data_IF_008180723553
#
_entry.id   IF_008180723553
#
_cell.length_a   1.000
_cell.length_b   1.000
_cell.length_c   1.000
_cell.angle_alpha   90.00
_cell.angle_beta   90.00
_cell.angle_gamma   90.00
#
_symmetry.space_group_name_H-M   'P 1'
#
loop_
_entity.id
_entity.type
_entity.pdbx_description
1 polymer ?
#
# COMPACT_ATOMS: atom_id res chain seq x y z
N UNK A 1 -0.39 -5.41 -15.04
CA UNK A 1 0.03 -5.79 -13.35
C UNK A 1 0.49 -4.16 -12.81
N UNK A 2 1.68 -3.83 -13.22
CA UNK A 2 1.98 -2.55 -12.92
C UNK A 2 0.96 -1.19 -12.43
N UNK A 3 0.07 -1.42 -14.06
CA UNK A 3 -0.32 -0.33 -14.46
C UNK A 3 -2.00 -0.20 -13.30
N UNK A 4 -2.57 -1.95 -12.87
CA UNK A 4 -3.18 -1.35 -12.17
C UNK A 4 -3.45 -1.37 -11.01
N UNK A 5 -1.93 -1.50 -10.70
CA UNK A 5 -1.13 -1.04 -8.96
C UNK A 5 -1.47 0.36 -9.21
N UNK A 6 -0.74 0.91 -9.86
CA UNK A 6 -0.50 2.47 -9.94
C UNK A 6 -2.16 3.01 -9.96
N UNK A 7 -3.10 2.33 -10.77
CA UNK A 7 -4.29 2.94 -10.43
C UNK A 7 -4.83 2.79 -9.25
N UNK A 8 -4.92 2.07 -8.66
CA UNK A 8 -5.24 1.47 -7.18
C UNK A 8 -4.52 2.69 -6.37
N UNK A 9 -2.85 2.42 -6.47
CA UNK A 9 -2.60 3.18 -5.52
C UNK A 9 -2.45 4.76 -5.37
N UNK A 10 -2.89 5.56 -6.63
CA UNK A 10 -3.63 7.07 -6.69
C UNK A 10 -4.81 7.46 -6.35
N UNK A 11 -5.60 6.01 -6.42
CA UNK A 11 -7.09 6.03 -5.46
C UNK A 11 -6.83 5.63 -4.47
N UNK A 12 -6.25 5.40 -3.66
CA UNK A 12 -6.00 5.14 -2.33
C UNK A 12 -5.23 6.52 -1.72
N UNK A 13 -4.33 7.01 -2.44
CA UNK A 13 -3.47 8.09 -2.10
C UNK A 13 -4.84 9.25 -2.05
N UNK A 14 -5.40 9.03 -3.19
CA UNK A 14 -6.81 10.21 -2.90
C UNK A 14 -7.87 9.97 -1.93
N UNK A 15 -8.21 8.46 -1.92
CA UNK A 15 -9.07 8.90 -1.15
C UNK A 15 -8.95 8.11 0.63
N UNK A 16 -7.86 7.90 0.56
CA UNK A 16 -7.33 7.43 2.37
C UNK A 16 -6.57 8.35 3.15
N UNK A 17 -5.78 8.70 1.99
CA UNK A 17 -4.52 9.24 1.94
C UNK A 17 -4.37 11.35 2.35
N UNK A 18 -5.75 11.55 1.41
CA UNK A 18 -6.12 12.71 1.10
C UNK A 18 -4.89 14.04 0.72
N UNK A 19 -3.92 12.93 -0.20
CA UNK A 19 -2.29 13.90 -0.68
C UNK A 19 -2.36 15.03 -1.04
N UNK A 20 -3.56 15.52 -1.66
CA UNK A 20 -3.73 17.21 -1.80
C UNK A 20 -4.13 17.90 -0.99
N UNK A 21 -4.09 17.24 0.54
CA UNK A 21 -4.14 18.71 1.77
C UNK A 21 -2.76 18.20 2.81
N UNK A 22 -1.62 17.61 1.90
CA UNK A 22 -0.80 17.44 2.46
C UNK A 22 0.47 18.39 2.24
N UNK A 23 1.29 18.66 3.01
CA UNK A 23 2.44 20.16 2.82
C UNK A 23 3.38 19.00 2.65
N UNK A 24 3.61 17.58 2.54
CA UNK A 24 4.23 16.70 2.38
C UNK A 24 3.87 15.55 1.77
N UNK A 25 3.95 15.49 -0.01
CA UNK A 25 3.70 14.70 -0.51
C UNK A 25 4.56 13.43 -0.31
N UNK A 26 6.06 13.78 -0.03
CA UNK A 26 7.12 12.63 -0.09
C UNK A 26 6.99 11.90 1.30
N UNK A 27 6.26 12.10 2.54
CA UNK A 27 5.72 11.76 3.52
C UNK A 27 4.35 10.70 3.26
N UNK A 28 3.70 11.21 2.47
CA UNK A 28 2.27 10.89 2.44
C UNK A 28 2.32 9.39 1.36
N UNK A 29 3.08 9.73 0.76
CA UNK A 29 3.48 8.42 -0.40
C UNK A 29 4.41 7.03 0.42
N UNK A 30 5.19 7.68 1.23
CA UNK A 30 6.19 6.37 2.13
C UNK A 30 4.97 5.91 3.03
N UNK A 31 3.90 6.62 3.61
CA UNK A 31 2.57 5.75 4.47
C UNK A 31 2.09 5.48 4.10
N UNK A 32 1.86 5.73 2.38
CA UNK A 32 0.96 4.90 1.45
C UNK A 32 1.94 3.78 0.89
N UNK A 33 2.96 3.85 0.33
CA UNK A 33 3.77 2.67 0.77
C UNK A 33 3.76 1.41 1.59
N UNK A 34 4.11 2.17 2.70
CA UNK A 34 3.99 1.19 4.43
C UNK A 34 2.82 0.48 4.47
N UNK A 35 1.57 0.81 3.96
CA UNK A 35 0.02 0.82 4.07
C UNK A 35 0.47 -0.63 3.18
N UNK A 36 0.39 -0.61 1.90
CA UNK A 36 0.00 -1.22 1.37
C UNK A 36 0.95 -3.10 1.54
N UNK A 37 2.41 -2.79 2.07
CA UNK A 37 3.42 -3.49 2.58
C UNK A 37 2.97 -4.38 3.54
N UNK A 38 2.82 -3.34 4.52
CA UNK A 38 2.82 -4.07 6.18
C UNK A 38 1.56 -4.08 6.60
N UNK A 39 0.31 -3.36 6.15
CA UNK A 39 -0.98 -3.43 7.14
C UNK A 39 -2.06 -3.58 5.82
N UNK A 40 -2.45 -3.40 4.68
CA UNK A 40 -3.42 -3.80 4.28
C UNK A 40 -3.54 -5.08 3.56
N UNK A 41 -4.30 -5.80 4.11
CA UNK A 41 -4.90 -7.27 4.28
C UNK A 41 -5.30 -7.34 2.47
N UNK A 42 -4.49 -8.59 2.03
CA UNK A 42 -4.63 -9.02 0.79
C UNK A 42 -5.37 -10.31 0.71
N UNK A 43 -6.63 -10.19 0.48
CA UNK A 43 -7.35 -11.58 -0.05
C UNK A 43 -6.73 -13.24 -0.73
N UNK A 44 -5.95 -12.39 -1.89
CA UNK A 44 -5.39 -13.18 -2.55
C UNK A 44 -3.97 -14.05 -1.38
N UNK A 45 -3.60 -13.49 -0.86
CA UNK A 45 -2.38 -13.67 0.21
C UNK A 45 -3.02 -14.44 1.69
N UNK A 46 -3.95 -14.88 1.82
CA UNK A 46 -5.03 -15.75 2.98
C UNK A 46 -5.20 -14.27 3.64
N UNK A 47 -5.21 -12.89 3.45
CA UNK A 47 -5.38 -11.76 4.25
C UNK A 47 -4.67 -10.96 5.32
N UNK A 48 -3.20 -11.78 4.69
CA UNK A 48 -1.89 -10.97 5.24
C UNK A 48 -1.40 -9.94 4.20
N UNK A 49 -0.26 -9.03 4.87
CA UNK A 49 0.38 -8.34 4.53
C UNK A 49 1.42 -8.52 3.24
N UNK A 50 1.34 -7.94 2.53
CA UNK A 50 2.89 -8.63 1.71
C UNK A 50 4.10 -8.93 1.90
N UNK A 51 4.21 -8.04 2.79
CA UNK A 51 5.68 -8.55 3.88
C UNK A 51 5.76 -9.85 4.19
N UNK A 52 4.74 -10.14 5.22
CA UNK A 52 4.29 -11.05 6.45
C UNK A 52 4.14 -12.17 5.30
N UNK A 53 3.42 -11.84 4.31
CA UNK A 53 3.35 -13.21 3.48
C UNK A 53 4.66 -14.06 3.23
N UNK A 54 5.66 -13.04 2.61
CA UNK A 54 6.86 -13.10 2.40
C UNK A 54 7.97 -13.34 2.93
N UNK A 55 7.90 -12.77 3.97
CA UNK A 55 8.84 -13.61 5.51
C UNK A 55 8.57 -14.80 6.14
N UNK A 56 6.81 -15.48 6.07
CA UNK A 56 7.15 -16.70 6.63
C UNK A 56 7.20 -18.03 5.27
N UNK A 57 6.97 -17.18 4.06
CA UNK A 57 7.71 -18.18 2.97
C UNK A 57 9.63 -18.89 3.10
N UNK A 58 9.80 -17.40 3.81
CA UNK A 58 11.30 -17.61 3.70
C UNK A 58 11.76 -18.23 4.95
N UNK A 59 11.13 -18.87 6.10
CA UNK A 59 11.09 -18.57 7.28
C UNK A 59 10.46 -20.10 7.98
#
# INVERSE_FOLDING_TARGET
VMESFWGRFKDTLHKHFHYWESNDLSATIEQAVYYFNYERPVRKLKGKPPVLFRTELVA
#
